data_IF_874018742394
#
_entry.id   IF_874018742394
#
_cell.length_a   1.000
_cell.length_b   1.000
_cell.length_c   1.000
_cell.angle_alpha   90.00
_cell.angle_beta   90.00
_cell.angle_gamma   90.00
#
_symmetry.space_group_name_H-M   'P 1'
#
loop_
_entity.id
_entity.type
_entity.pdbx_description
1 polymer ?
#
# COMPACT_ATOMS: atom_id res chain seq x y z
N UNK A 1 31.95 -11.27 -40.78
CA UNK A 1 30.45 -10.88 -40.46
C UNK A 1 30.38 -10.42 -39.54
N UNK A 2 30.00 -9.08 -39.92
CA UNK A 2 30.02 -8.01 -38.43
C UNK A 2 28.60 -8.14 -38.49
N UNK A 3 27.29 -8.32 -37.78
CA UNK A 3 25.83 -8.08 -37.66
C UNK A 3 25.96 -7.14 -36.82
N UNK A 4 26.31 -5.75 -37.20
CA UNK A 4 25.90 -4.50 -36.34
C UNK A 4 24.58 -3.90 -36.53
N UNK A 5 23.49 -4.61 -36.80
CA UNK A 5 22.42 -3.51 -36.76
C UNK A 5 21.27 -4.86 -36.46
N UNK A 6 20.67 -5.25 -34.90
CA UNK A 6 19.58 -5.18 -34.64
C UNK A 6 18.60 -4.44 -34.71
N UNK A 7 18.01 -4.10 -35.32
CA UNK A 7 16.37 -3.13 -35.57
C UNK A 7 15.90 -3.98 -34.19
N UNK A 8 16.09 -2.79 -33.15
CA UNK A 8 15.05 -2.78 -31.82
C UNK A 8 13.88 -2.68 -32.25
N UNK A 9 13.44 -4.02 -32.58
CA UNK A 9 11.96 -4.14 -32.85
C UNK A 9 10.96 -2.90 -32.03
N UNK A 10 10.68 -1.95 -32.85
CA UNK A 10 9.55 -0.65 -32.05
C UNK A 10 8.75 -0.81 -31.77
N UNK A 11 8.63 -1.30 -29.94
CA UNK A 11 7.87 -1.26 -29.47
C UNK A 11 6.89 0.07 -29.79
N UNK A 12 5.20 -0.68 -29.72
CA UNK A 12 3.83 0.12 -30.19
C UNK A 12 4.01 0.57 -28.68
N UNK A 13 4.24 2.37 -28.71
CA UNK A 13 4.23 3.22 -27.80
C UNK A 13 3.27 3.06 -27.00
N UNK A 14 2.75 2.92 -25.88
CA UNK A 14 1.27 2.12 -25.34
C UNK A 14 0.36 3.52 -24.71
N UNK A 15 -0.68 3.62 -25.33
CA UNK A 15 -2.34 4.34 -25.34
C UNK A 15 -1.92 4.96 -24.21
N UNK A 16 -1.15 6.51 -23.90
CA UNK A 16 -1.35 7.48 -22.91
C UNK A 16 -2.37 8.31 -23.02
N UNK A 17 -3.74 8.23 -23.67
CA UNK A 17 -4.70 8.86 -23.72
C UNK A 17 -4.81 9.09 -22.70
N UNK A 18 -5.41 7.92 -21.62
CA UNK A 18 -5.88 8.20 -20.13
C UNK A 18 -5.44 8.73 -19.30
N UNK A 19 -3.60 8.78 -19.68
CA UNK A 19 -3.11 9.68 -18.36
C UNK A 19 -3.63 10.91 -18.22
N UNK A 20 -3.34 11.19 -16.25
CA UNK A 20 -4.13 12.66 -16.01
C UNK A 20 -5.06 12.89 -16.20
N UNK A 21 -6.23 11.51 -16.42
CA UNK A 21 -7.71 11.41 -16.56
C UNK A 21 -7.91 10.21 -15.36
N UNK A 22 -8.08 9.20 -16.01
CA UNK A 22 -8.80 8.25 -15.46
C UNK A 22 -7.46 7.02 -15.05
N UNK A 23 -6.21 7.10 -15.49
CA UNK A 23 -4.97 6.70 -15.11
C UNK A 23 -3.89 7.67 -14.60
N UNK A 24 -3.59 7.36 -13.36
CA UNK A 24 -2.06 8.16 -12.81
C UNK A 24 -0.82 7.62 -13.42
N UNK A 25 -0.77 6.27 -13.78
CA UNK A 25 0.54 5.94 -14.41
C UNK A 25 0.35 4.71 -15.46
N UNK A 26 0.96 4.92 -15.97
CA UNK A 26 1.57 3.31 -16.86
C UNK A 26 2.57 3.02 -17.24
N UNK A 27 3.11 2.14 -17.48
CA UNK A 27 3.62 0.86 -17.73
C UNK A 27 4.81 1.50 -18.99
N UNK A 28 5.97 1.59 -18.95
CA UNK A 28 6.37 1.90 -20.15
C UNK A 28 7.55 1.01 -20.61
N UNK A 29 7.83 1.01 -22.19
CA UNK A 29 8.78 0.31 -22.43
C UNK A 29 10.35 0.49 -22.73
N UNK A 30 11.43 -0.57 -22.72
CA UNK A 30 12.70 0.60 -23.00
C UNK A 30 12.46 0.85 -24.93
N UNK A 31 13.19 2.45 -24.93
CA UNK A 31 12.85 3.34 -25.91
C UNK A 31 11.55 4.19 -26.02
N UNK A 32 10.60 4.16 -25.19
CA UNK A 32 9.21 5.05 -25.75
C UNK A 32 9.86 6.22 -25.17
N UNK A 33 9.24 7.44 -25.46
CA UNK A 33 9.18 8.91 -25.08
C UNK A 33 8.60 8.79 -23.67
N UNK A 34 8.48 9.61 -22.99
CA UNK A 34 7.78 9.92 -21.54
C UNK A 34 7.20 11.24 -22.43
N UNK A 35 5.62 11.47 -22.38
CA UNK A 35 4.77 11.92 -22.51
C UNK A 35 4.80 13.30 -22.03
N UNK A 36 4.56 14.61 -22.43
CA UNK A 36 4.37 16.03 -21.74
C UNK A 36 3.19 16.24 -20.88
N UNK A 37 3.68 16.61 -19.86
CA UNK A 37 3.21 17.08 -18.67
C UNK A 37 3.67 15.50 -17.90
N UNK A 38 4.13 14.31 -18.09
CA UNK A 38 4.10 13.46 -17.24
C UNK A 38 5.74 13.14 -16.73
N UNK A 39 6.11 12.42 -16.16
CA UNK A 39 7.19 12.22 -15.30
C UNK A 39 7.60 10.28 -15.17
N UNK A 40 8.01 10.52 -16.21
CA UNK A 40 9.15 9.08 -16.38
C UNK A 40 9.42 8.42 -14.32
N UNK A 41 9.43 7.49 -14.02
CA UNK A 41 10.20 6.57 -12.91
C UNK A 41 10.42 4.98 -13.70
N UNK A 42 11.86 5.01 -13.30
CA UNK A 42 12.43 3.82 -13.49
C UNK A 42 12.67 3.17 -12.23
N UNK A 43 12.61 1.96 -11.99
CA UNK A 43 13.05 1.19 -11.10
C UNK A 43 13.56 -0.23 -11.11
N UNK A 44 14.56 -0.61 -10.26
CA UNK A 44 15.63 -1.72 -9.95
C UNK A 44 14.37 -2.35 -9.33
N UNK A 45 15.23 -3.70 -9.43
CA UNK A 45 14.29 -5.21 -8.40
C UNK A 45 14.49 -4.90 -7.36
N UNK A 46 15.87 -3.87 -6.79
CA UNK A 46 15.96 -3.46 -5.31
C UNK A 46 15.01 -2.65 -4.85
N UNK A 47 14.24 -1.24 -5.53
CA UNK A 47 12.88 -0.51 -5.34
C UNK A 47 13.94 0.56 -5.45
N UNK A 48 14.96 0.67 -5.79
CA UNK A 48 15.96 2.20 -5.86
C UNK A 48 14.82 2.76 -7.41
N UNK A 49 14.75 4.02 -7.45
CA UNK A 49 13.93 4.79 -7.93
C UNK A 49 14.86 5.92 -8.56
N UNK A 50 14.73 6.24 -9.97
CA UNK A 50 15.25 7.46 -10.47
C UNK A 50 14.15 8.36 -11.56
N UNK A 51 13.95 9.45 -11.60
CA UNK A 51 13.03 10.25 -12.18
C UNK A 51 13.58 10.74 -13.34
N UNK A 52 12.73 10.34 -14.73
CA UNK A 52 13.14 10.67 -16.06
C UNK A 52 12.06 12.12 -16.47
N UNK A 53 12.71 12.86 -16.93
CA UNK A 53 12.26 13.78 -17.47
C UNK A 53 11.21 13.89 -18.47
N UNK A 54 10.20 14.41 -18.96
CA UNK A 54 8.80 15.09 -20.10
C UNK A 54 10.23 14.70 -20.94
N UNK A 55 9.26 14.50 -22.04
CA UNK A 55 10.13 14.08 -23.51
C UNK A 55 11.65 13.66 -23.95
N UNK A 56 11.88 13.05 -22.79
CA UNK A 56 12.91 11.80 -22.69
C UNK A 56 13.08 10.68 -22.95
N UNK A 57 13.59 10.06 -23.76
CA UNK A 57 13.47 8.85 -23.50
C UNK A 57 13.76 8.01 -22.67
N UNK A 58 13.29 6.83 -22.31
CA UNK A 58 13.40 5.49 -21.24
C UNK A 58 14.43 4.88 -21.88
N UNK A 59 15.38 4.97 -20.85
CA UNK A 59 16.55 3.62 -21.18
C UNK A 59 16.08 2.45 -19.26
N UNK A 60 15.97 0.93 -20.40
CA UNK A 60 16.07 0.09 -19.19
C UNK A 60 17.68 -0.21 -19.16
N UNK A 61 18.12 -0.76 -18.41
CA UNK A 61 18.88 -1.91 -18.16
C UNK A 61 18.32 -3.17 -17.91
N UNK A 62 18.54 -4.07 -18.34
CA UNK A 62 18.44 -5.75 -18.18
C UNK A 62 17.53 -5.70 -16.91
N UNK A 63 16.63 -6.28 -16.78
CA UNK A 63 14.99 -6.55 -15.14
C UNK A 63 14.90 -5.07 -14.74
N UNK A 64 15.15 -4.01 -15.29
CA UNK A 64 14.42 -2.54 -15.09
C UNK A 64 13.39 -2.78 -15.30
N UNK A 65 12.38 -1.60 -14.60
CA UNK A 65 10.97 -1.68 -15.14
C UNK A 65 10.55 -0.04 -15.12
N UNK A 66 9.68 0.51 -16.05
CA UNK A 66 9.94 1.77 -15.99
C UNK A 66 8.16 2.20 -16.29
N UNK A 67 8.15 3.55 -15.78
CA UNK A 67 6.62 4.27 -15.73
C UNK A 67 6.27 5.41 -15.82
N UNK A 68 5.41 5.74 -16.53
CA UNK A 68 5.06 7.13 -16.29
C UNK A 68 3.74 7.61 -15.43
N UNK A 69 3.81 8.80 -15.57
CA UNK A 69 3.01 9.01 -14.54
C UNK A 69 2.16 10.88 -14.59
N UNK A 70 1.43 11.07 -14.73
CA UNK A 70 1.05 12.76 -14.50
C UNK A 70 0.76 13.16 -13.13
N UNK A 71 1.54 14.32 -12.97
CA UNK A 71 1.06 14.75 -11.52
C UNK A 71 0.06 15.03 -11.07
N UNK A 72 -0.85 15.88 -11.92
CA UNK A 72 -2.57 15.96 -11.49
C UNK A 72 -2.56 17.51 -11.97
N UNK A 73 -3.14 17.95 -11.48
CA UNK A 73 -4.40 17.82 -10.33
C UNK A 73 -5.49 16.45 -10.34
N UNK A 74 -5.61 15.93 -9.34
CA UNK A 74 -6.92 14.90 -9.41
C UNK A 74 -7.54 15.17 -8.58
N UNK A 75 -9.18 14.39 -8.82
CA UNK A 75 -10.12 14.92 -7.62
C UNK A 75 -10.86 13.26 -7.54
N UNK A 76 -11.27 12.74 -6.22
CA UNK A 76 -12.00 12.01 -5.60
C UNK A 76 -12.37 12.02 -4.47
N UNK A 77 -13.49 10.94 -4.61
CA UNK A 77 -14.21 10.46 -3.24
C UNK A 77 -14.26 9.74 -2.62
N UNK A 78 -14.25 9.73 -1.48
CA UNK A 78 -13.89 8.66 -0.59
C UNK A 78 -14.81 8.08 0.47
N UNK A 79 -14.92 7.18 0.72
CA UNK A 79 -16.21 6.21 2.02
C UNK A 79 -15.58 6.45 3.19
N UNK A 80 -15.48 7.11 3.94
CA UNK A 80 -14.26 6.78 5.22
C UNK A 80 -15.38 6.10 6.22
N UNK A 81 -16.57 5.80 6.15
CA UNK A 81 -17.19 4.75 6.88
C UNK A 81 -17.74 3.84 6.12
N UNK A 82 -17.60 2.70 6.09
CA UNK A 82 -18.22 1.90 4.86
C UNK A 82 -19.68 1.39 5.90
N UNK A 83 -19.81 1.76 7.01
CA UNK A 83 -21.23 1.66 7.72
C UNK A 83 -22.41 2.75 6.96
N UNK A 84 -22.15 3.55 7.23
CA UNK A 84 -22.55 4.94 6.81
C UNK A 84 -22.18 6.09 5.39
N UNK A 85 -22.78 5.47 4.00
CA UNK A 85 -21.76 5.66 2.94
C UNK A 85 -22.64 7.03 2.53
N UNK A 86 -23.11 7.57 2.93
CA UNK A 86 -23.48 9.27 3.27
C UNK A 86 -22.74 10.00 3.15
N UNK A 87 -21.55 10.02 4.13
CA UNK A 87 -21.01 10.91 4.68
C UNK A 87 -20.02 10.37 3.52
N UNK A 88 -19.03 11.45 2.64
CA UNK A 88 -18.40 10.98 2.15
C UNK A 88 -17.02 12.66 2.64
N UNK A 89 -15.87 11.82 2.21
CA UNK A 89 -14.45 12.79 1.74
C UNK A 89 -14.26 13.38 0.28
N UNK A 90 -14.66 14.76 0.01
CA UNK A 90 -13.68 15.01 -1.35
C UNK A 90 -12.68 15.45 -1.15
N UNK A 91 -11.53 14.75 -1.74
CA UNK A 91 -10.09 14.66 -1.92
C UNK A 91 -9.22 15.43 -3.65
N UNK A 92 -8.85 16.33 -3.00
CA UNK A 92 -7.82 16.56 -4.50
C UNK A 92 -6.27 16.62 -3.66
N UNK A 93 -5.79 16.07 -4.80
CA UNK A 93 -4.09 15.98 -4.70
C UNK A 93 -4.01 15.66 -5.57
N UNK A 94 -2.24 15.81 -5.49
CA UNK A 94 -1.46 15.55 -6.53
C UNK A 94 -0.13 14.82 -6.32
N UNK A 95 0.76 14.47 -7.02
CA UNK A 95 1.68 13.75 -6.79
C UNK A 95 3.08 13.97 -6.65
N UNK A 96 3.81 14.11 -5.54
CA UNK A 96 5.11 15.25 -5.14
C UNK A 96 5.84 15.34 -6.07
N UNK A 97 6.40 16.70 -6.61
CA UNK A 97 7.24 16.90 -7.66
C UNK A 97 8.39 16.29 -6.82
N UNK A 98 9.83 16.14 -7.96
CA UNK A 98 11.25 15.41 -7.10
C UNK A 98 12.01 16.66 -5.81
N UNK A 99 12.32 16.10 -4.68
CA UNK A 99 12.99 16.57 -3.28
C UNK A 99 14.10 16.35 -3.24
N UNK A 100 15.06 17.07 -3.96
CA UNK A 100 16.63 16.59 -4.02
C UNK A 100 17.42 16.16 -2.07
N UNK A 101 16.31 16.48 -1.76
CA UNK A 101 16.37 15.99 0.01
C UNK A 101 16.11 14.49 0.23
N UNK A 102 15.59 13.70 -0.60
CA UNK A 102 15.09 12.89 0.03
C UNK A 102 15.77 11.31 -1.71
N UNK A 103 16.18 10.21 -0.84
CA UNK A 103 16.90 9.90 -1.70
C UNK A 103 16.13 9.37 -3.11
N UNK A 104 14.86 8.47 -2.09
CA UNK A 104 13.78 7.99 -2.87
C UNK A 104 12.27 8.67 -2.59
N UNK A 105 12.11 9.19 -3.62
CA UNK A 105 10.01 9.91 -3.69
C UNK A 105 9.42 8.19 -2.92
N UNK A 106 8.53 8.94 -2.27
CA UNK A 106 7.26 7.73 -2.02
C UNK A 106 6.47 7.36 -3.05
N UNK A 107 5.78 7.95 -3.92
CA UNK A 107 5.39 7.42 -5.10
C UNK A 107 5.88 7.06 -5.44
N UNK A 108 7.39 7.07 -6.35
CA UNK A 108 8.21 6.50 -7.23
C UNK A 108 8.40 4.79 -6.36
N UNK A 109 8.56 5.01 -5.05
CA UNK A 109 8.44 3.25 -4.29
C UNK A 109 6.85 2.56 -4.29
N UNK A 110 6.07 3.31 -4.80
CA UNK A 110 4.40 2.56 -4.01
C UNK A 110 4.51 2.44 -6.00
N UNK A 111 4.70 3.23 -6.60
CA UNK A 111 5.29 2.47 -7.97
C UNK A 111 5.95 1.20 -8.69
N UNK A 112 6.84 1.16 -7.86
CA UNK A 112 7.82 0.06 -7.39
C UNK A 112 7.10 -1.22 -6.94
N UNK A 113 6.06 -1.16 -6.06
CA UNK A 113 5.58 -2.28 -4.97
C UNK A 113 4.49 -2.65 -5.29
N UNK A 114 3.47 -1.79 -5.73
CA UNK A 114 2.41 -2.17 -5.98
C UNK A 114 1.84 -2.11 -7.23
N UNK A 115 2.31 -0.95 -8.30
CA UNK A 115 1.63 -0.41 -9.34
C UNK A 115 1.79 -2.30 -10.18
N UNK A 116 0.31 -2.58 -11.01
CA UNK A 116 0.64 -3.47 -11.96
C UNK A 116 1.45 -2.78 -13.41
N UNK A 117 0.50 -3.15 -14.54
CA UNK A 117 0.96 -2.80 -15.63
C UNK A 117 0.46 -1.24 -15.95
N UNK A 118 -1.00 -1.26 -15.15
CA UNK A 118 -1.55 0.39 -14.71
C UNK A 118 -2.26 0.54 -13.66
N UNK A 119 -1.94 1.91 -13.14
CA UNK A 119 -2.67 2.06 -12.00
C UNK A 119 -3.81 3.14 -12.60
N UNK A 120 -4.80 2.66 -12.10
CA UNK A 120 -6.00 3.64 -12.33
C UNK A 120 -6.24 4.49 -11.11
N UNK A 121 -7.11 5.28 -11.54
CA UNK A 121 -8.05 6.54 -10.56
C UNK A 121 -8.18 5.79 -9.24
N UNK A 122 -9.80 5.38 -9.81
CA UNK A 122 -10.19 4.11 -9.02
C UNK A 122 -9.67 3.50 -7.81
N UNK A 123 -8.65 2.60 -8.49
CA UNK A 123 -7.78 1.66 -7.71
C UNK A 123 -7.01 2.08 -6.65
N UNK A 124 -6.41 3.41 -6.84
CA UNK A 124 -5.14 4.40 -6.14
C UNK A 124 -6.74 5.01 -5.04
N UNK A 125 -7.63 5.34 -5.38
CA UNK A 125 -8.39 5.68 -4.61
C UNK A 125 -9.34 5.24 -3.35
N UNK A 126 -9.03 3.53 -3.74
CA UNK A 126 -9.89 2.56 -3.31
C UNK A 126 -8.35 2.17 -1.94
N UNK A 127 -7.05 2.15 -2.73
CA UNK A 127 -6.04 1.99 -1.53
C UNK A 127 -6.34 2.87 -0.73
N UNK A 128 -6.22 4.39 -0.62
CA UNK A 128 -6.51 5.72 -0.38
C UNK A 128 -7.52 5.48 0.78
N UNK A 129 -8.98 4.91 0.62
CA UNK A 129 -10.04 5.14 1.24
C UNK A 129 -10.04 3.61 2.20
N UNK A 130 -9.47 2.71 2.19
CA UNK A 130 -8.77 1.68 2.60
C UNK A 130 -7.91 1.81 3.60
N UNK A 131 -6.80 2.73 3.85
CA UNK A 131 -5.75 3.17 4.57
C UNK A 131 -6.67 4.24 5.48
N UNK A 132 -7.81 5.12 5.40
CA UNK A 132 -8.42 5.85 5.91
C UNK A 132 -9.59 4.76 6.89
N UNK A 133 -10.17 3.83 6.59
CA UNK A 133 -11.05 3.27 7.20
C UNK A 133 -10.07 2.52 8.27
N UNK A 134 -8.70 2.11 8.06
CA UNK A 134 -8.08 1.06 8.99
C UNK A 134 -7.79 2.36 9.93
N UNK A 135 -7.38 3.12 9.67
CA UNK A 135 -6.38 4.59 10.93
C UNK A 135 -8.30 5.16 11.58
N UNK A 136 -9.45 5.23 11.10
CA UNK A 136 -10.25 5.48 11.92
C UNK A 136 -11.02 4.28 12.43
N UNK A 137 -11.20 3.35 11.90
CA UNK A 137 -11.27 1.78 13.11
C UNK A 137 -10.41 1.21 13.76
N UNK A 138 -9.31 1.53 14.00
CA UNK A 138 -7.74 1.63 15.00
C UNK A 138 -7.90 3.03 16.17
N UNK A 139 -9.05 4.04 15.64
CA UNK A 139 -9.37 5.31 16.54
C UNK A 139 -8.08 6.27 16.39
N UNK A 140 -6.96 5.75 15.46
CA UNK A 140 -5.96 6.50 15.01
C UNK A 140 -6.33 7.72 14.15
N UNK A 141 -7.14 8.05 13.46
CA UNK A 141 -7.48 9.12 13.32
C UNK A 141 -9.31 9.42 13.41
N UNK A 142 -9.70 10.54 13.87
CA UNK A 142 -11.24 10.77 14.55
C UNK A 142 -11.41 11.72 13.32
N UNK A 143 -12.46 11.16 12.35
CA UNK A 143 -13.11 12.09 11.64
C UNK A 143 -14.68 13.09 12.42
N UNK A 144 -14.17 14.01 13.37
CA UNK A 144 -15.16 14.32 13.94
C UNK A 144 -16.52 14.78 13.46
N UNK A 145 -17.16 15.26 14.18
CA UNK A 145 -19.01 15.57 13.40
C UNK A 145 -18.83 16.76 13.21
N UNK A 146 -17.58 17.37 12.98
CA UNK A 146 -17.04 18.77 12.45
C UNK A 146 -17.61 19.95 13.46
N UNK A 147 -17.62 19.50 14.75
CA UNK A 147 -17.98 20.42 15.69
C UNK A 147 -16.68 21.33 15.92
N UNK A 148 -15.82 21.71 15.95
CA UNK A 148 -14.77 22.51 15.63
C UNK A 148 -14.18 22.60 14.54
N UNK A 149 -12.93 23.71 14.58
CA UNK A 149 -12.55 23.86 13.23
C UNK A 149 -10.98 22.99 13.91
N UNK A 150 -10.66 23.22 14.86
CA UNK A 150 -9.05 22.55 15.48
C UNK A 150 -9.54 21.36 15.43
N UNK A 151 -10.18 19.95 15.67
CA UNK A 151 -11.01 18.81 15.59
C UNK A 151 -10.30 18.39 13.71
N UNK A 152 -10.94 19.31 12.89
CA UNK A 152 -10.99 19.27 11.43
C UNK A 152 -9.41 19.24 11.19
N UNK A 153 -9.00 20.83 11.74
CA UNK A 153 -7.76 20.49 11.05
C UNK A 153 -6.51 19.19 11.87
N UNK A 154 -6.80 19.32 13.03
CA UNK A 154 -6.30 17.49 13.28
C UNK A 154 -6.66 16.57 12.51
N UNK A 155 -7.52 16.52 12.08
CA UNK A 155 -7.79 14.96 11.48
C UNK A 155 -6.66 15.54 10.66
N UNK A 156 -7.42 16.55 9.24
CA UNK A 156 -6.56 16.90 8.59
C UNK A 156 -4.80 16.96 8.32
N UNK A 157 -4.48 17.50 9.21
CA UNK A 157 -2.57 17.24 9.58
C UNK A 157 -2.49 15.36 9.52
N UNK A 158 -3.20 14.83 10.26
CA UNK A 158 -2.85 13.19 10.27
C UNK A 158 -3.10 12.24 8.96
N UNK A 159 -4.25 12.80 8.63
CA UNK A 159 -4.47 12.34 7.16
C UNK A 159 -3.25 12.84 5.88
N UNK A 160 -3.06 14.17 5.65
CA UNK A 160 -2.09 14.42 4.62
C UNK A 160 -0.64 13.67 4.95
N UNK A 161 -0.51 13.85 6.68
CA UNK A 161 0.88 13.05 6.82
C UNK A 161 0.56 11.87 6.56
N UNK A 162 -0.16 10.65 6.54
CA UNK A 162 -0.46 9.50 6.22
C UNK A 162 -0.56 9.59 4.24
N UNK A 163 -1.18 9.83 4.09
CA UNK A 163 -0.97 10.26 2.49
C UNK A 163 0.48 10.78 1.90
N UNK A 164 1.29 11.67 2.45
CA UNK A 164 2.46 12.18 1.92
C UNK A 164 3.61 10.30 2.56
N UNK A 165 3.15 10.13 3.44
CA UNK A 165 4.64 8.92 4.04
C UNK A 165 4.15 7.68 3.13
N UNK A 166 2.77 7.66 3.19
CA UNK A 166 2.89 6.15 2.63
C UNK A 166 2.32 6.28 1.19
N UNK A 167 1.72 7.12 0.36
CA UNK A 167 1.43 6.94 -1.10
C UNK A 167 2.54 8.30 -1.83
N UNK A 168 3.10 9.35 -1.05
CA UNK A 168 3.90 10.42 -1.44
C UNK A 168 2.90 11.46 -2.19
N UNK A 169 1.98 11.93 -1.98
CA UNK A 169 0.94 12.78 -2.54
C UNK A 169 1.02 13.71 -1.65
N UNK A 170 0.48 15.00 -2.10
CA UNK A 170 0.34 16.33 -1.56
C UNK A 170 -1.44 16.23 -1.62
N UNK A 171 -1.79 16.68 -0.64
CA UNK A 171 -3.11 17.27 -0.33
C UNK A 171 -3.68 18.89 -0.61
N UNK A 172 -3.88 19.19 -2.01
CA UNK A 172 -4.52 20.55 -1.83
C UNK A 172 -5.91 21.22 -1.45
N UNK A 173 -6.65 20.11 -0.96
CA UNK A 173 -7.99 20.00 -0.38
C UNK A 173 -8.75 19.05 0.11
N UNK A 174 -9.31 18.89 0.98
CA UNK A 174 -10.11 17.63 1.63
C UNK A 174 -11.36 18.48 2.48
N UNK A 175 -12.15 17.72 2.13
CA UNK A 175 -13.81 18.59 2.53
C UNK A 175 -14.65 17.46 2.57
N UNK A 176 -15.54 17.32 3.97
CA UNK A 176 -16.51 16.73 3.95
C UNK A 176 -17.33 17.07 2.86
N UNK A 177 -18.50 15.69 2.45
CA UNK A 177 -19.47 15.92 1.26
C UNK A 177 -20.42 15.22 1.19
N UNK A 178 -21.33 15.35 1.14
CA UNK A 178 -22.74 14.40 0.74
C UNK A 178 -22.86 13.96 -0.37
N UNK A 179 -22.43 12.26 -0.56
CA UNK A 179 -22.67 11.22 -1.58
C UNK A 179 -24.28 10.83 -2.04
N UNK A 180 -24.90 11.18 -1.39
CA UNK A 180 -26.40 11.08 -1.58
C UNK A 180 -26.98 10.89 -2.93
N UNK A 181 -26.57 12.10 -3.65
CA UNK A 181 -26.80 11.81 -5.18
C UNK A 181 -25.98 10.81 -6.31
N UNK A 182 -25.07 10.22 -5.08
CA UNK A 182 -24.04 9.10 -6.23
C UNK A 182 -24.84 7.30 -5.67
N UNK A 183 -25.21 7.74 -3.82
CA UNK A 183 -25.15 6.50 -3.28
C UNK A 183 -26.61 6.57 -3.21
N UNK A 184 -27.25 5.78 -3.76
CA UNK A 184 -28.83 5.22 -3.08
C UNK A 184 -29.19 4.38 -1.92
N UNK A 185 -28.37 5.27 -1.04
CA UNK A 185 -29.22 4.90 0.58
C UNK A 185 -30.49 4.04 0.96
N UNK A 186 -31.12 4.79 0.30
CA UNK A 186 -32.65 3.87 0.82
C UNK A 186 -32.59 2.74 -0.43
N UNK A 187 -31.58 2.45 -1.75
CA UNK A 187 -32.00 1.35 -2.09
C UNK A 187 -31.08 0.35 -1.34
N UNK A 188 -29.44 0.55 -0.73
CA UNK A 188 -28.75 0.03 0.04
C UNK A 188 -29.47 -0.12 1.24
N UNK A 189 -30.17 0.40 2.17
CA UNK A 189 -31.06 0.31 3.50
C UNK A 189 -32.43 -0.78 3.24
N UNK A 190 -32.64 -0.69 2.16
CA UNK A 190 -34.22 -2.08 1.44
C UNK A 190 -33.21 -3.22 1.28
N UNK A 191 -31.77 -3.00 0.40
CA UNK A 191 -31.20 -4.55 0.44
C UNK A 191 -30.56 -4.48 1.87
N UNK A 192 -30.58 -4.28 3.03
CA UNK A 192 -29.87 -3.93 3.79
C UNK A 192 -31.15 -4.60 4.75
N UNK A 193 -32.65 -4.42 4.58
CA UNK A 193 -33.56 -4.98 5.41
C UNK A 193 -33.81 -5.81 4.90
N UNK A 194 -33.78 -6.51 3.56
CA UNK A 194 -34.21 -7.85 2.82
C UNK A 194 -33.19 -8.70 3.31
N UNK A 195 -31.96 -8.59 4.10
CA UNK A 195 -30.76 -9.40 4.53
C UNK A 195 -31.33 -9.15 5.91
N UNK A 196 -32.71 -10.12 6.50
CA UNK A 196 -32.73 -10.49 8.13
C UNK A 196 -31.61 -11.31 8.25
N UNK A 197 -31.13 -11.08 9.50
CA UNK A 197 -30.08 -11.79 10.42
C UNK A 197 -30.47 -13.28 10.89
N UNK A 198 -30.91 -13.81 9.71
CA UNK A 198 -30.83 -15.08 10.19
C UNK A 198 -29.71 -15.58 9.76
N UNK A 199 -29.21 -16.49 11.27
CA UNK A 199 -28.06 -17.48 11.18
C UNK A 199 -28.44 -18.14 10.24
N UNK A 200 -27.64 -18.20 8.49
CA UNK A 200 -27.53 -18.73 7.34
C UNK A 200 -26.50 -20.25 7.38
N UNK A 201 -27.48 -21.52 7.83
CA UNK A 201 -27.11 -22.07 6.72
C UNK A 201 -26.71 -21.77 5.20
N UNK A 202 -25.37 -22.26 4.99
CA UNK A 202 -25.40 -21.24 3.65
C UNK A 202 -26.20 -21.93 1.96
N UNK A 203 -26.95 -20.97 1.70
CA UNK A 203 -27.36 -20.63 0.56
C UNK A 203 -26.93 -20.21 -0.61
N UNK A 204 -26.64 -20.38 -1.82
CA UNK A 204 -25.69 -19.69 -2.44
C UNK A 204 -25.99 -18.21 -3.16
N UNK A 205 -25.71 -17.25 -2.53
CA UNK A 205 -25.92 -15.90 -3.11
C UNK A 205 -25.54 -16.25 -4.92
N UNK A 206 -25.84 -15.52 -5.72
CA UNK A 206 -25.56 -15.19 -6.78
C UNK A 206 -24.39 -14.49 -6.65
N UNK A 207 -23.01 -14.58 -6.41
CA UNK A 207 -22.27 -14.04 -6.62
C UNK A 207 -21.84 -13.31 -8.12
N UNK A 208 -21.91 -11.92 -8.88
CA UNK A 208 -21.29 -12.09 -9.93
C UNK A 208 -19.74 -12.47 -9.70
N UNK A 209 -19.47 -13.46 -10.33
CA UNK A 209 -18.15 -14.33 -10.34
C UNK A 209 -16.88 -13.57 -9.73
N UNK A 210 -16.78 -13.18 -8.79
CA UNK A 210 -15.54 -12.64 -8.14
C UNK A 210 -14.46 -13.08 -9.50
N UNK A 211 -13.83 -12.39 -9.98
CA UNK A 211 -12.46 -13.04 -10.55
C UNK A 211 -12.05 -14.31 -9.91
N UNK A 212 -11.62 -15.09 -10.50
CA UNK A 212 -10.40 -16.10 -9.71
C UNK A 212 -9.44 -15.28 -8.53
N UNK A 213 -9.24 -15.79 -7.65
CA UNK A 213 -8.29 -15.03 -6.34
C UNK A 213 -7.40 -15.42 -7.16
N UNK A 214 -5.91 -14.91 -7.65
CA UNK A 214 -5.29 -15.18 -7.87
C UNK A 214 -3.83 -15.29 -6.36
N UNK A 215 -4.04 -16.35 -6.19
CA UNK A 215 -2.93 -16.50 -4.49
C UNK A 215 -1.74 -16.06 -4.76
N UNK A 216 -1.17 -16.82 -6.12
CA UNK A 216 0.12 -16.66 -6.36
C UNK A 216 0.18 -15.23 -6.56
N UNK A 217 -0.13 -14.58 -7.38
CA UNK A 217 -0.14 -12.93 -7.70
C UNK A 217 -0.52 -12.42 -6.41
N UNK A 218 -1.01 -12.30 -5.58
CA UNK A 218 -0.96 -12.19 -4.38
C UNK A 218 0.20 -11.70 -3.09
N UNK A 219 0.18 -13.47 -3.38
CA UNK A 219 1.46 -14.05 -2.17
C UNK A 219 2.85 -12.86 -2.72
N UNK A 220 3.14 -12.70 -3.96
CA UNK A 220 4.05 -12.33 -4.39
C UNK A 220 4.26 -11.02 -4.65
N UNK A 221 3.22 -10.08 -4.94
CA UNK A 221 2.51 -8.34 -4.46
C UNK A 221 2.76 -8.19 -3.46
N UNK A 222 2.44 -8.94 -2.18
CA UNK A 222 3.07 -8.66 -0.68
C UNK A 222 4.39 -8.94 0.10
N UNK A 223 5.00 -10.22 -0.95
CA UNK A 223 6.11 -10.38 -0.76
C UNK A 223 7.31 -9.34 -1.31
N UNK A 224 6.87 -8.82 -2.23
CA UNK A 224 7.32 -7.58 -3.20
C UNK A 224 7.11 -6.32 -2.40
N UNK A 225 6.09 -6.10 -1.75
CA UNK A 225 6.09 -4.77 -1.04
C UNK A 225 7.03 -4.83 0.23
N UNK A 226 6.84 -5.81 0.95
CA UNK A 226 7.61 -6.08 2.18
C UNK A 226 9.05 -5.86 1.84
N UNK A 227 9.62 -6.61 1.00
CA UNK A 227 10.83 -6.46 0.36
C UNK A 227 11.44 -5.13 0.40
N UNK A 228 10.43 -4.02 -0.31
CA UNK A 228 10.66 -3.24 -1.49
C UNK A 228 10.63 -2.08 -0.29
N UNK A 229 9.29 -2.14 0.37
CA UNK A 229 8.87 -0.95 1.67
C UNK A 229 9.63 -0.78 2.80
N UNK A 230 9.67 -2.58 3.41
CA UNK A 230 10.10 -2.17 4.74
C UNK A 230 11.67 -1.91 5.40
N UNK A 231 12.61 -1.79 4.17
CA UNK A 231 13.98 -1.42 4.50
C UNK A 231 13.73 0.72 4.90
N UNK A 232 12.45 0.97 3.67
CA UNK A 232 12.47 2.30 3.77
C UNK A 232 11.59 2.90 5.21
N UNK A 233 10.78 1.85 5.60
CA UNK A 233 10.42 1.89 7.03
C UNK A 233 11.17 1.94 7.98
N UNK A 234 12.20 1.00 8.15
CA UNK A 234 13.41 1.05 8.70
C UNK A 234 13.87 2.04 8.64
N UNK A 235 14.45 2.89 7.64
CA UNK A 235 14.68 3.79 7.32
C UNK A 235 14.13 5.37 7.88
N UNK A 236 13.01 5.22 8.07
CA UNK A 236 11.96 5.99 8.58
C UNK A 236 11.77 6.13 10.08
N UNK A 237 12.09 4.82 10.47
CA UNK A 237 12.07 4.88 12.41
C UNK A 237 13.68 5.20 12.70
N UNK A 238 14.62 5.05 11.74
CA UNK A 238 16.09 5.60 12.16
C UNK A 238 15.67 6.86 12.15
N UNK A 239 15.05 7.52 11.43
CA UNK A 239 15.37 9.33 11.02
C UNK A 239 14.41 9.71 12.04
N UNK A 240 13.58 8.98 12.78
CA UNK A 240 12.50 9.79 13.60
C UNK A 240 13.18 10.64 14.73
N UNK A 241 12.70 11.25 15.47
CA UNK A 241 13.44 11.95 16.77
C UNK A 241 14.16 10.88 17.50
N UNK A 242 15.03 11.39 18.02
CA UNK A 242 15.84 10.42 18.93
C UNK A 242 14.39 10.61 20.30
N UNK A 243 14.38 9.24 21.19
CA UNK A 243 13.54 9.15 21.74
C UNK A 243 14.24 9.29 23.19
N UNK A 244 13.41 10.69 24.06
CA UNK A 244 14.34 10.34 24.94
C UNK A 244 14.17 9.73 26.40
N UNK A 245 15.23 9.52 26.99
CA UNK A 245 15.26 8.76 28.24
C UNK A 245 15.84 7.68 27.55
N UNK A 246 16.88 6.68 29.08
CA UNK A 246 17.40 5.73 28.26
C UNK A 246 16.36 4.23 27.88
N UNK A 247 15.11 3.97 28.37
CA UNK A 247 14.06 3.18 28.39
C UNK A 247 13.37 3.15 26.70
N UNK A 248 12.81 4.29 26.44
CA UNK A 248 12.29 4.27 25.35
C UNK A 248 13.51 4.35 24.35
N UNK A 249 14.61 4.93 24.29
CA UNK A 249 15.92 3.90 23.55
C UNK A 249 16.00 2.76 23.40
N UNK A 250 16.37 2.05 24.34
CA UNK A 250 16.51 0.90 24.45
C UNK A 250 15.38 0.19 23.64
N UNK A 251 13.93 -0.11 24.06
CA UNK A 251 12.61 -0.25 23.04
C UNK A 251 13.19 0.35 21.56
N UNK A 252 13.28 1.41 21.00
CA UNK A 252 14.05 1.34 20.18
C UNK A 252 14.77 0.86 19.41
N UNK A 253 15.99 0.24 19.96
CA UNK A 253 17.10 -0.82 19.33
C UNK A 253 15.99 -1.86 19.28
N UNK A 254 15.32 -2.09 20.15
CA UNK A 254 15.12 -3.94 20.30
C UNK A 254 14.22 -3.96 18.79
N UNK A 255 13.11 -2.57 18.74
CA UNK A 255 12.30 -3.04 17.76
C UNK A 255 13.04 -2.89 16.13
N UNK A 256 13.81 -1.77 16.37
CA UNK A 256 15.24 -2.02 15.14
C UNK A 256 15.78 -3.41 14.87
N UNK A 257 16.16 -4.05 16.17
CA UNK A 257 16.64 -5.69 15.56
C UNK A 257 15.85 -6.20 15.31
N UNK A 258 14.49 -6.12 15.50
CA UNK A 258 13.70 -7.29 15.18
C UNK A 258 13.01 -6.94 14.00
N UNK A 259 13.22 -5.53 13.61
CA UNK A 259 12.56 -5.77 12.55
C UNK A 259 13.95 -5.95 11.17
N UNK A 260 15.29 -6.17 11.58
CA UNK A 260 15.73 -6.40 10.61
C UNK A 260 15.83 -7.96 10.47
N UNK A 261 15.38 -8.99 11.75
CA UNK A 261 15.10 -9.99 11.69
C UNK A 261 14.30 -10.45 10.73
N UNK A 262 13.05 -9.77 11.01
CA UNK A 262 11.58 -9.87 9.83
C UNK A 262 12.42 -9.42 8.64
N UNK A 263 13.35 -8.51 7.91
CA UNK A 263 13.87 -8.34 6.88
C UNK A 263 15.06 -9.31 6.17
N UNK A 264 15.18 -10.21 7.12
CA UNK A 264 16.32 -10.88 6.71
C UNK A 264 15.16 -12.57 6.22
N UNK A 265 13.97 -12.39 6.72
CA UNK A 265 12.93 -13.49 6.83
C UNK A 265 12.60 -13.67 5.35
N UNK A 266 11.93 -12.03 5.15
CA UNK A 266 11.75 -11.93 3.92
C UNK A 266 12.33 -11.88 2.71
N UNK A 267 13.40 -11.96 2.62
CA UNK A 267 14.41 -11.58 1.92
C UNK A 267 14.88 -13.24 1.39
N UNK A 268 14.83 -14.56 2.38
CA UNK A 268 14.71 -15.62 2.54
C UNK A 268 13.87 -16.94 2.84
N UNK A 269 12.47 -16.25 2.26
CA UNK A 269 11.04 -16.56 1.86
C UNK A 269 10.91 -17.76 0.74
N UNK A 270 10.04 -18.92 1.30
CA UNK A 270 10.01 -19.90 0.44
C UNK A 270 9.07 -19.55 -0.41
N UNK A 271 9.37 -20.47 -1.96
CA UNK A 271 8.33 -20.02 -3.08
C UNK A 271 6.95 -20.40 -2.51
N UNK A 272 5.73 -20.25 -3.26
CA UNK A 272 4.53 -20.15 -2.16
C UNK A 272 4.18 -21.75 -2.68
N UNK A 273 4.76 -22.21 -4.34
CA UNK A 273 4.64 -23.60 -4.49
C UNK A 273 5.19 -24.79 -4.38
N UNK A 274 6.11 -24.18 -3.24
CA UNK A 274 7.16 -25.93 -3.03
C UNK A 274 7.06 -25.68 -1.15
N UNK A 275 7.13 -26.97 -0.93
CA UNK A 275 7.25 -27.23 0.34
C UNK A 275 9.01 -27.72 0.77
N UNK A 276 9.60 -28.16 -0.26
CA UNK A 276 11.24 -29.01 -0.27
C UNK A 276 11.63 -28.48 -1.71
N UNK A 277 12.72 -28.43 -2.16
CA UNK A 277 13.18 -28.72 -3.48
C UNK A 277 12.51 -29.85 -4.54
N UNK A 278 11.65 -29.13 -5.52
CA UNK A 278 11.39 -30.59 -6.63
C UNK A 278 10.11 -31.17 -5.82
N UNK A 279 9.64 -30.68 -4.79
CA UNK A 279 8.34 -30.90 -3.94
C UNK A 279 6.72 -29.85 -3.82
N UNK A 280 6.05 -30.50 -4.33
CA UNK A 280 4.86 -29.50 -4.78
C UNK A 280 4.18 -29.14 -3.61
N UNK A 281 3.51 -27.88 -2.84
CA UNK A 281 3.04 -27.67 -1.92
C UNK A 281 1.27 -27.74 -2.27
N UNK A 282 0.50 -28.49 -1.47
CA UNK A 282 -0.62 -28.58 -1.71
C UNK A 282 -1.58 -26.95 -1.69
N UNK A 283 -2.57 -26.36 -2.64
CA UNK A 283 -3.16 -25.65 -3.09
C UNK A 283 -3.86 -24.98 -1.67
N UNK A 284 -3.97 -25.63 -0.76
CA UNK A 284 -4.72 -24.93 0.57
C UNK A 284 -3.75 -24.62 1.48
N UNK A 285 -2.41 -25.54 1.26
CA UNK A 285 -1.15 -24.96 2.39
C UNK A 285 -0.51 -23.35 1.51
N UNK A 286 -0.70 -23.20 0.38
CA UNK A 286 -0.54 -21.96 -0.52
C UNK A 286 -1.62 -21.33 -0.25
N UNK A 287 -2.60 -21.12 -0.30
CA UNK A 287 -3.38 -20.29 0.18
C UNK A 287 -3.32 -19.90 1.67
N UNK A 288 -3.17 -20.84 2.17
CA UNK A 288 -2.66 -20.22 3.78
C UNK A 288 -1.70 -19.48 3.97
N UNK A 289 -0.66 -19.65 3.03
CA UNK A 289 0.71 -19.03 3.35
C UNK A 289 0.25 -17.79 2.80
N UNK A 290 -0.25 -17.52 1.55
CA UNK A 290 -0.57 -16.38 0.88
C UNK A 290 -1.67 -15.54 1.76
N UNK A 291 -2.37 -16.11 2.64
CA UNK A 291 -3.04 -15.51 3.74
C UNK A 291 -2.22 -14.86 4.97
N UNK A 292 -1.19 -15.50 5.42
CA UNK A 292 -0.43 -15.08 6.09
C UNK A 292 0.63 -13.53 5.60
N UNK A 293 0.91 -13.98 4.08
CA UNK A 293 1.99 -12.40 3.55
C UNK A 293 0.68 -11.35 3.17
N UNK A 294 -0.36 -11.70 3.26
CA UNK A 294 -1.52 -10.56 3.05
C UNK A 294 -1.84 -9.52 5.14
N UNK A 295 -1.33 -10.64 5.80
CA UNK A 295 -1.43 -10.35 7.13
C UNK A 295 0.00 -9.45 7.58
N UNK A 296 0.74 -9.71 6.85
CA UNK A 296 2.60 -9.13 6.72
C UNK A 296 2.49 -7.42 6.05
N UNK A 297 1.88 -7.62 4.88
CA UNK A 297 1.37 -6.58 4.22
C UNK A 297 0.62 -5.53 5.02
N UNK A 298 -0.37 -6.06 5.59
CA UNK A 298 -1.42 -5.31 6.82
C UNK A 298 -0.82 -4.56 7.89
N UNK A 299 0.00 -5.38 8.39
CA UNK A 299 1.12 -4.40 9.17
C UNK A 299 2.33 -4.24 8.75
N UNK A 300 2.55 -3.52 7.29
CA UNK A 300 3.39 -3.01 6.83
C UNK A 300 2.76 -2.04 6.79
N UNK A 301 1.62 -1.42 6.61
CA UNK A 301 0.46 -0.80 5.61
C UNK A 301 0.24 0.16 7.69
N UNK A 302 0.19 -0.27 8.30
CA UNK A 302 0.08 -0.01 9.73
C UNK A 302 1.47 0.50 10.11
N UNK A 303 2.68 0.05 9.92
CA UNK A 303 3.74 0.37 10.12
C UNK A 303 4.27 2.27 9.65
N UNK A 304 3.49 1.95 7.60
CA UNK A 304 3.67 3.44 7.30
C UNK A 304 2.74 4.15 7.70
N UNK A 305 1.55 4.05 8.61
CA UNK A 305 1.02 4.83 9.30
C UNK A 305 0.75 4.97 10.81
N UNK A 306 1.87 4.00 11.77
CA UNK A 306 2.44 5.01 12.69
C UNK A 306 4.09 5.68 12.09
N UNK A 307 4.53 5.36 11.26
CA UNK A 307 5.65 6.73 10.63
C UNK A 307 5.25 8.03 10.77
N UNK A 308 3.79 7.99 9.79
CA UNK A 308 3.49 9.50 9.95
C UNK A 308 2.24 9.94 10.93
N UNK A 309 1.84 9.33 12.40
CA UNK A 309 2.11 9.65 13.61
C UNK A 309 3.04 9.96 14.01
N UNK A 310 4.06 9.16 13.95
CA UNK A 310 5.36 9.53 15.05
C UNK A 310 6.04 11.00 14.55
N UNK A 311 5.71 11.25 12.93
CA UNK A 311 6.20 12.55 12.30
C UNK A 311 5.49 13.69 12.70
N UNK A 312 3.95 13.51 13.61
CA UNK A 312 3.30 14.89 14.54
C UNK A 312 3.20 14.92 15.73
N UNK A 313 4.15 13.71 16.74
CA UNK A 313 4.39 13.47 17.68
C UNK A 313 5.10 14.58 18.52
N UNK A 314 4.59 14.66 19.77
CA UNK A 314 5.27 15.71 21.05
C UNK A 314 5.92 14.36 21.66
N UNK A 315 6.81 14.50 22.21
CA UNK A 315 7.16 14.18 23.36
C UNK A 315 6.64 13.38 24.43
N UNK A 316 5.75 13.62 24.78
CA UNK A 316 4.27 12.90 25.84
C UNK A 316 3.57 11.92 24.86
N UNK A 317 3.91 11.81 23.72
CA UNK A 317 3.18 10.97 22.67
C UNK A 317 3.88 9.72 22.00
N UNK A 318 5.00 9.50 22.70
CA UNK A 318 6.07 9.01 21.97
C UNK A 318 6.07 7.27 22.36
N UNK A 319 5.74 7.47 24.04
CA UNK A 319 5.50 6.01 24.78
C UNK A 319 4.52 4.88 23.90
N UNK A 320 3.34 5.72 23.89
CA UNK A 320 2.30 4.81 23.27
C UNK A 320 2.46 4.43 21.93
N UNK A 321 2.81 4.93 20.95
CA UNK A 321 3.06 5.30 19.74
C UNK A 321 4.58 3.46 19.83
N UNK A 322 5.32 3.72 20.68
CA UNK A 322 6.26 2.77 20.98
C UNK A 322 5.59 1.16 21.39
N UNK A 323 4.61 1.21 21.86
CA UNK A 323 4.12 0.07 22.54
C UNK A 323 2.79 -0.33 21.26
N UNK A 324 2.71 0.90 20.49
CA UNK A 324 2.19 0.08 19.20
C UNK A 324 2.90 -0.67 17.84
N UNK A 325 4.12 0.34 18.16
CA UNK A 325 5.36 0.06 17.10
C UNK A 325 5.57 -1.95 17.88
N UNK A 326 5.28 -1.86 19.05
CA UNK A 326 5.98 -3.30 19.28
C UNK A 326 5.03 -4.67 19.05
N UNK A 327 3.10 -3.73 19.03
CA UNK A 327 2.36 -4.63 18.72
C UNK A 327 2.53 -4.90 16.83
N UNK A 328 2.65 -3.76 16.45
CA UNK A 328 3.12 -4.24 14.82
C UNK A 328 4.05 -4.83 14.20
N UNK A 329 4.98 -4.94 14.98
CA UNK A 329 6.24 -5.66 14.69
C UNK A 329 6.24 -7.23 15.25
N UNK A 330 5.24 -7.27 16.22
CA UNK A 330 5.10 -8.70 16.84
C UNK A 330 4.33 -9.50 15.87
N UNK A 331 2.97 -8.22 14.86
CA UNK A 331 2.11 -9.01 13.95
C UNK A 331 2.71 -9.07 12.84
N UNK A 332 4.66 -8.69 12.66
CA UNK A 332 5.34 -9.02 11.23
C UNK A 332 5.84 -10.23 11.02
N UNK A 333 6.45 -10.52 12.42
CA UNK A 333 7.09 -11.57 13.02
C UNK A 333 6.09 -12.85 12.94
N UNK A 334 5.21 -12.75 13.67
CA UNK A 334 4.27 -14.14 13.32
C UNK A 334 3.74 -13.83 12.31
N UNK A 335 3.45 -13.14 11.45
CA UNK A 335 2.60 -13.36 9.93
C UNK A 335 4.05 -13.75 8.85
N UNK A 336 5.08 -13.78 9.19
CA UNK A 336 6.33 -14.00 8.57
C UNK A 336 6.76 -15.83 8.86
N UNK A 337 6.46 -15.57 10.50
CA UNK A 337 6.75 -17.00 10.49
C UNK A 337 6.25 -18.16 10.36
N UNK A 338 4.98 -17.65 10.43
CA UNK A 338 3.39 -18.20 10.24
C UNK A 338 3.11 -18.77 8.50
N UNK A 339 3.90 -17.74 7.80
CA UNK A 339 4.03 -18.18 6.41
C UNK A 339 5.12 -19.25 5.70
N UNK A 340 6.33 -18.95 6.63
CA UNK A 340 7.01 -19.48 6.60
C UNK A 340 6.96 -21.22 6.95
N UNK A 341 6.72 -21.65 8.04
CA UNK A 341 6.08 -22.65 8.99
C UNK A 341 5.08 -23.50 8.29
N UNK A 342 3.78 -23.02 7.75
CA UNK A 342 2.64 -23.29 7.32
C UNK A 342 2.83 -25.04 7.00
N UNK A 343 3.12 -26.11 8.66
CA UNK A 343 3.16 -26.89 8.62
C UNK A 343 2.19 -27.05 9.69
N UNK A 344 1.12 -28.37 9.62
CA UNK A 344 -0.04 -28.52 10.19
C UNK A 344 0.67 -29.02 11.97
N UNK A 345 0.36 -28.14 12.58
CA UNK A 345 -0.32 -28.22 13.84
C UNK A 345 -1.48 -29.21 13.72
N UNK A 346 -1.23 -30.40 13.90
CA UNK A 346 -2.60 -31.78 13.75
C UNK A 346 -3.57 -31.45 14.31
N UNK A 347 -4.80 -30.74 14.72
CA UNK A 347 -5.63 -30.75 15.85
C UNK A 347 -5.69 -32.53 16.62
N UNK A 348 -5.42 -32.70 17.25
CA UNK A 348 -5.27 -33.49 18.41
C UNK A 348 -6.59 -33.86 19.20
N UNK A 349 -7.72 -34.49 18.46
CA UNK A 349 -8.68 -34.55 19.15
C UNK A 349 -8.61 -35.40 21.03
N UNK A 350 -9.04 -34.35 21.72
CA UNK A 350 -8.66 -34.74 23.20
C UNK A 350 -9.87 -36.60 22.75
N UNK A 351 -8.93 -37.01 23.73
CA UNK A 351 -9.37 -38.42 23.90
C UNK A 351 -10.35 -38.33 25.68
#
# INVERSE_FOLDING_TARGET
MIGLFKRQAKATPPDTSALGTATLALRMDSGCTVPKGCIGVVADKGGHTRRVAEASRIVLADIETAFCFHPGPYGVDLLPFAAAPELGLRLSFAVDGPDPRVAQQRFDLYLASEAGDTLGLGDFAAAIEAALQQELALGHLALPPCTTLDEWNAFRAGFNQLLYTRFGISVDDCIPVDLGERVDYAALLLARAVSVPQVPAPQPQQVCAAAPFDAAAADARALRRLFVELPCVMHGLRMAVLPPGQALFQQHMALLQRLDNVSLSVNTMPALALAAPGETLPADRQLTRTRHSLRASAALDEAWALLARLGLAADGDLAPLFDDADRIVANLEHACAARRVAILVPESEPA
#
